data_IF_670668967750
#
_entry.id   IF_670668967750
#
_cell.length_a   1.000
_cell.length_b   1.000
_cell.length_c   1.000
_cell.angle_alpha   90.00
_cell.angle_beta   90.00
_cell.angle_gamma   90.00
#
_symmetry.space_group_name_H-M   'P 1'
#
loop_
_entity.id
_entity.type
_entity.pdbx_description
1 polymer ?
#
# COMPACT_ATOMS: atom_id res chain seq x y z
N UNK A 1 -10.82 1.27 0.68
CA UNK A 1 -11.73 2.04 1.51
C UNK A 1 -12.54 1.97 2.70
N UNK A 2 -13.26 0.75 2.72
CA UNK A 2 -14.54 1.40 3.68
C UNK A 2 -13.51 0.24 5.04
N UNK A 3 -13.01 -1.02 4.93
CA UNK A 3 -11.93 -0.98 6.14
C UNK A 3 -11.02 -0.23 6.58
N UNK A 4 -10.57 0.75 6.15
CA UNK A 4 -9.73 1.64 6.30
C UNK A 4 -10.29 2.67 7.16
N UNK A 5 -11.41 3.27 6.84
CA UNK A 5 -12.75 4.07 7.64
C UNK A 5 -12.47 3.30 8.62
N UNK A 6 -13.26 2.10 8.36
CA UNK A 6 -13.68 1.17 9.61
C UNK A 6 -12.57 1.22 10.91
N UNK A 7 -10.72 0.56 10.40
CA UNK A 7 -10.71 0.25 11.48
C UNK A 7 -9.84 1.34 12.41
N UNK A 8 -9.95 2.90 11.74
CA UNK A 8 -9.50 4.18 12.02
C UNK A 8 -10.92 4.79 13.26
N UNK A 9 -12.11 4.21 12.83
CA UNK A 9 -13.50 4.82 13.89
C UNK A 9 -12.97 3.88 14.92
N UNK A 10 -12.86 2.50 15.22
CA UNK A 10 -12.32 1.53 16.23
C UNK A 10 -11.14 2.00 16.91
N UNK A 11 -10.23 3.00 16.17
CA UNK A 11 -8.77 3.68 17.49
C UNK A 11 -7.84 3.58 16.55
N UNK A 12 -7.65 2.98 15.01
CA UNK A 12 -6.45 3.06 15.16
C UNK A 12 -5.54 3.88 14.42
N UNK A 13 -4.68 4.19 14.83
CA UNK A 13 -3.68 5.18 14.21
C UNK A 13 -2.59 4.69 13.40
N UNK A 14 -2.34 3.59 13.28
CA UNK A 14 -1.68 2.94 12.55
C UNK A 14 -2.01 1.90 11.76
N UNK A 15 -2.09 1.77 10.57
CA UNK A 15 -2.67 1.21 9.42
C UNK A 15 -1.85 0.34 8.42
N UNK A 16 -1.76 -0.95 8.34
CA UNK A 16 -1.46 -1.40 7.16
C UNK A 16 -2.17 -2.37 6.55
N UNK A 17 -2.94 -2.15 5.33
CA UNK A 17 -3.03 -2.91 4.69
C UNK A 17 -2.75 -2.89 3.16
N UNK A 18 -3.08 -4.54 2.85
CA UNK A 18 -2.72 -5.27 1.36
C UNK A 18 -3.35 -5.49 0.44
N UNK A 19 -3.68 -5.58 -0.77
CA UNK A 19 -4.02 -5.85 -1.63
C UNK A 19 -3.20 -6.55 -3.02
N UNK A 20 -4.11 -7.52 -3.81
CA UNK A 20 -3.63 -7.84 -4.95
C UNK A 20 -4.27 -6.74 -5.95
N UNK A 21 -3.50 -5.07 -5.41
CA UNK A 21 -4.55 -3.94 -6.27
C UNK A 21 -4.30 -3.73 -7.65
N UNK A 22 -3.10 -3.36 -7.51
CA UNK A 22 -2.77 -3.08 -9.39
C UNK A 22 -2.41 -4.23 -10.46
N UNK A 23 -2.50 -4.57 -11.77
CA UNK A 23 -1.78 -5.03 -12.92
C UNK A 23 -0.56 -4.10 -13.37
N UNK A 24 -0.51 -2.49 -12.57
CA UNK A 24 0.33 -1.78 -13.13
C UNK A 24 1.58 -1.87 -12.36
N UNK A 25 1.29 -2.20 -11.09
CA UNK A 25 2.31 -2.44 -10.18
C UNK A 25 3.44 -4.06 -10.76
N UNK A 26 2.31 -4.66 -11.14
CA UNK A 26 2.90 -6.25 -11.42
C UNK A 26 3.78 -5.36 -12.62
N UNK A 27 3.08 -4.88 -13.81
CA UNK A 27 3.79 -4.49 -14.84
C UNK A 27 5.75 -3.51 -14.07
N UNK A 28 5.32 -3.22 -13.40
CA UNK A 28 6.68 -2.19 -13.41
C UNK A 28 7.72 -2.92 -12.26
N UNK A 29 7.00 -3.37 -11.48
CA UNK A 29 8.16 -4.66 -10.29
C UNK A 29 8.47 -6.19 -10.19
N UNK A 30 7.11 -6.52 -11.51
CA UNK A 30 7.32 -8.04 -11.75
C UNK A 30 6.71 -8.70 -10.45
N UNK A 31 7.46 -10.04 -10.93
CA UNK A 31 6.83 -10.92 -9.24
C UNK A 31 7.95 -10.64 -8.63
N UNK A 32 9.03 -9.68 -7.94
CA UNK A 32 10.01 -9.62 -7.48
C UNK A 32 9.38 -9.35 -6.21
N UNK A 33 9.21 -8.20 -6.59
CA UNK A 33 9.35 -7.07 -5.58
C UNK A 33 7.67 -6.30 -4.98
N UNK A 34 7.23 -6.59 -3.59
CA UNK A 34 5.95 -5.87 -3.34
C UNK A 34 5.89 -4.24 -3.35
N UNK A 35 4.72 -3.95 -4.12
CA UNK A 35 4.49 -2.40 -3.94
C UNK A 35 4.66 -2.04 -2.81
N UNK A 36 5.30 -1.00 -2.29
CA UNK A 36 4.86 -0.19 -1.09
C UNK A 36 4.82 1.05 -1.19
N UNK A 37 3.72 1.37 -0.37
CA UNK A 37 3.37 2.80 -0.68
C UNK A 37 2.98 3.78 1.16
N UNK A 38 3.53 4.47 1.61
CA UNK A 38 3.08 5.13 2.48
C UNK A 38 3.20 6.86 2.85
N UNK A 39 2.44 7.48 3.72
CA UNK A 39 2.47 8.53 4.03
C UNK A 39 3.81 9.23 5.27
N UNK A 40 4.36 8.20 5.67
CA UNK A 40 4.60 8.74 6.96
C UNK A 40 6.13 7.79 7.10
N UNK A 41 7.32 8.42 6.53
CA UNK A 41 8.76 7.79 7.35
C UNK A 41 9.23 7.26 8.16
N UNK A 42 8.44 7.27 8.99
CA UNK A 42 8.72 7.29 10.57
C UNK A 42 8.12 5.62 10.90
N UNK A 43 6.85 5.32 10.27
CA UNK A 43 6.61 4.22 9.57
C UNK A 43 7.05 3.43 8.84
N UNK A 44 7.06 3.53 7.68
CA UNK A 44 7.89 3.49 6.62
C UNK A 44 9.35 2.67 6.91
N UNK A 45 10.13 3.14 7.39
CA UNK A 45 11.14 2.90 7.71
C UNK A 45 11.57 1.88 8.69
N UNK A 46 11.19 1.71 10.01
CA UNK A 46 11.02 0.21 10.50
C UNK A 46 10.78 -0.65 9.82
N UNK A 47 9.39 -1.13 9.06
CA UNK A 47 8.67 -1.47 7.88
C UNK A 47 9.84 -2.15 7.09
N UNK A 48 10.50 -1.35 6.23
CA UNK A 48 11.70 -1.58 5.72
C UNK A 48 12.60 -2.40 5.82
N UNK A 49 12.85 -1.96 7.52
CA UNK A 49 14.27 -2.94 8.19
C UNK A 49 14.01 -3.79 8.20
N UNK A 50 12.25 -4.41 8.53
CA UNK A 50 11.82 -6.02 8.54
C UNK A 50 11.61 -6.61 7.53
N UNK A 51 11.56 -5.91 6.38
CA UNK A 51 11.25 -6.30 4.90
C UNK A 51 12.85 -6.80 4.28
N UNK A 52 13.60 -6.40 4.85
CA UNK A 52 15.50 -6.48 4.72
C UNK A 52 16.13 -8.05 5.50
N UNK A 53 14.86 -7.81 6.89
CA UNK A 53 15.50 -9.11 7.67
C UNK A 53 15.16 -10.68 6.83
N UNK A 54 13.89 -10.10 6.99
CA UNK A 54 12.97 -11.58 6.46
C UNK A 54 13.47 -11.84 4.95
N UNK A 55 13.83 -11.07 3.92
CA UNK A 55 14.54 -10.84 2.61
C UNK A 55 13.11 -10.87 1.47
N UNK A 56 12.03 -10.56 2.33
CA UNK A 56 10.80 -10.18 1.28
C UNK A 56 10.96 -8.65 0.43
N UNK A 57 11.28 -8.82 -0.67
CA UNK A 57 11.58 -7.43 -1.26
C UNK A 57 10.41 -6.80 -1.16
N UNK A 58 10.43 -5.68 -0.82
CA UNK A 58 9.50 -4.20 -1.42
C UNK A 58 10.03 -3.41 -2.36
N UNK A 59 9.45 -2.30 -2.88
CA UNK A 59 10.05 -1.08 -3.58
C UNK A 59 8.94 -0.11 -3.38
N UNK A 60 9.61 1.08 -2.81
CA UNK A 60 8.07 2.47 -2.60
C UNK A 60 8.37 2.87 -3.90
N UNK A 61 6.89 3.17 -4.30
CA UNK A 61 6.36 3.99 -5.17
C UNK A 61 5.82 5.16 -4.93
N UNK A 62 5.73 6.19 -5.93
CA UNK A 62 5.32 7.71 -5.28
C UNK A 62 3.98 7.49 -4.92
N UNK A 63 3.36 8.56 -3.79
CA UNK A 63 2.36 9.13 -4.12
C UNK A 63 2.05 10.64 -3.98
N UNK A 64 1.41 11.54 -4.54
CA UNK A 64 1.89 12.80 -4.10
C UNK A 64 1.03 13.79 -4.40
N UNK A 65 1.02 14.91 -4.24
CA UNK A 65 -0.24 15.77 -5.02
C UNK A 65 -0.74 15.81 -6.24
N UNK A 66 0.41 15.38 -7.28
CA UNK A 66 0.01 15.10 -8.73
C UNK A 66 -1.24 14.09 -9.00
N UNK A 67 -0.94 12.80 -8.24
CA UNK A 67 -1.78 11.88 -8.32
C UNK A 67 -3.45 12.25 -7.35
N UNK A 68 -3.32 12.46 -6.20
CA UNK A 68 -4.37 13.04 -5.65
C UNK A 68 -4.83 14.28 -6.43
N UNK A 69 -4.61 15.16 -7.44
CA UNK A 69 -5.05 16.06 -8.48
C UNK A 69 -6.19 15.42 -9.48
N UNK A 70 -5.28 14.01 -9.85
CA UNK A 70 -6.23 13.52 -11.16
C UNK A 70 -7.12 12.63 -10.48
N UNK A 71 -7.01 12.40 -9.21
CA UNK A 71 -8.46 11.69 -8.93
C UNK A 71 -9.87 12.73 -8.63
N UNK A 72 -9.51 13.99 -8.68
CA UNK A 72 -10.59 14.87 -8.56
C UNK A 72 -10.96 15.21 -9.97
N UNK A 73 -10.70 14.36 -10.98
CA UNK A 73 -11.23 15.09 -12.21
C UNK A 73 -12.99 14.08 -12.63
N UNK A 74 -13.60 14.04 -11.78
CA UNK A 74 -14.96 13.13 -12.30
C UNK A 74 -15.91 14.88 -12.02
N UNK A 75 -17.05 14.66 -12.67
CA UNK A 75 -18.30 15.28 -13.16
C UNK A 75 -19.31 14.97 -12.03
N UNK A 76 -19.24 13.73 -11.38
CA UNK A 76 -20.61 12.94 -10.98
C UNK A 76 -20.12 12.06 -9.46
N UNK A 77 -18.64 12.22 -9.13
CA UNK A 77 -18.40 11.64 -8.12
C UNK A 77 -17.14 12.68 -7.19
N UNK A 78 -16.92 12.96 -6.26
CA UNK A 78 -15.46 13.28 -5.31
C UNK A 78 -14.38 13.20 -6.16
N UNK A 79 -14.41 11.57 -5.98
CA UNK A 79 -12.86 11.24 -6.71
C UNK A 79 -13.16 9.89 -7.45
N UNK A 80 -12.59 9.71 -8.26
CA UNK A 80 -13.00 8.38 -9.01
C UNK A 80 -12.18 7.57 -8.51
N UNK A 81 -12.61 6.00 -9.33
CA UNK A 81 -11.78 5.31 -8.22
C UNK A 81 -10.58 4.00 -9.78
N UNK A 82 -11.00 4.96 -10.81
CA UNK A 82 -10.10 4.38 -12.06
C UNK A 82 -10.34 5.37 -12.76
N UNK A 83 -8.53 5.38 -13.62
CA UNK A 83 -8.44 6.00 -14.61
C UNK A 83 -7.80 5.18 -15.69
N UNK A 84 -7.65 5.71 -17.40
CA UNK A 84 -6.40 5.05 -17.82
C UNK A 84 -5.58 6.11 -18.19
N UNK A 85 -4.47 6.23 -17.12
CA UNK A 85 -3.21 6.99 -17.32
C UNK A 85 -2.13 6.54 -16.60
N UNK A 86 -1.01 6.80 -16.91
CA UNK A 86 -0.09 6.40 -16.75
C UNK A 86 0.57 6.43 -15.05
N UNK A 87 1.30 5.57 -14.71
CA UNK A 87 0.95 5.82 -12.88
C UNK A 87 0.46 4.87 -11.99
N UNK A 88 -0.58 4.07 -12.74
CA UNK A 88 -2.19 3.30 -11.99
C UNK A 88 -1.44 3.06 -11.07
N UNK A 89 -1.02 2.40 -9.85
CA UNK A 89 -0.20 1.76 -9.38
C UNK A 89 -0.49 2.67 -8.08
N UNK A 90 0.62 4.62 -8.26
CA UNK A 90 0.35 5.10 -7.28
C UNK A 90 -0.95 5.92 -7.18
N UNK A 91 -1.57 5.66 -8.31
CA UNK A 91 -3.23 6.61 -8.63
C UNK A 91 -4.24 5.57 -7.54
N UNK A 92 -3.89 4.71 -7.96
CA UNK A 92 -4.64 3.71 -6.76
C UNK A 92 -4.38 3.41 -5.50
N UNK A 93 -3.06 4.05 -5.48
CA UNK A 93 -2.77 4.02 -3.88
C UNK A 93 -3.23 5.83 -3.54
N UNK A 94 -2.64 6.68 -4.12
CA UNK A 94 -3.43 7.92 -3.74
C UNK A 94 -5.10 7.76 -3.40
N UNK A 95 -5.92 7.24 -4.03
CA UNK A 95 -7.14 6.93 -4.16
C UNK A 95 -7.40 6.00 -2.25
N UNK A 96 -6.79 5.00 -2.11
CA UNK A 96 -6.75 4.69 -0.71
C UNK A 96 -6.69 5.79 0.09
N UNK A 97 -5.23 6.45 0.18
CA UNK A 97 -4.82 7.14 0.92
C UNK A 97 -6.05 8.98 1.05
N UNK A 98 -6.90 9.01 0.49
CA UNK A 98 -8.27 9.73 0.57
C UNK A 98 -8.97 9.05 1.38
N UNK A 99 -9.07 8.14 2.12
CA UNK A 99 -9.60 7.62 3.37
C UNK A 99 -8.79 7.30 4.66
N UNK A 100 -7.63 8.05 4.18
CA UNK A 100 -6.49 7.95 5.91
C UNK A 100 -7.29 9.27 6.12
N UNK A 101 -7.51 9.30 7.49
CA UNK A 101 -7.83 10.55 8.32
C UNK A 101 -6.32 11.06 8.87
N UNK A 102 -5.95 12.67 9.06
CA UNK A 102 -5.31 13.35 9.44
C UNK A 102 -4.19 12.50 10.88
N UNK A 103 -3.13 12.62 10.94
CA UNK A 103 -2.48 12.07 11.83
C UNK A 103 -2.26 10.19 12.28
N UNK A 104 -2.73 9.71 11.01
CA UNK A 104 -2.80 8.34 11.03
C UNK A 104 -1.88 7.69 10.36
N UNK A 105 -0.92 6.83 10.50
CA UNK A 105 -0.20 6.56 9.86
C UNK A 105 -0.03 5.07 9.06
N UNK A 106 0.25 5.43 7.52
CA UNK A 106 -0.35 4.03 6.72
C UNK A 106 0.29 3.12 5.66
N UNK A 107 0.60 2.41 5.74
CA UNK A 107 1.43 1.71 4.94
C UNK A 107 0.51 0.58 3.65
N UNK A 108 0.75 1.03 2.31
CA UNK A 108 -0.32 -0.25 1.79
C UNK A 108 0.71 -1.21 0.99
N UNK A 109 0.49 -2.51 1.12
CA UNK A 109 1.53 -3.47 0.08
C UNK A 109 0.48 -3.75 -0.86
N UNK A 110 1.01 -3.63 -2.24
CA UNK A 110 0.49 -4.60 -3.65
C UNK A 110 1.15 -5.64 -3.87
N UNK A 111 0.63 -6.16 -3.45
CA UNK A 111 0.78 -7.93 -3.31
C UNK A 111 0.94 -8.49 -4.99
N UNK A 112 -0.09 -7.74 -5.83
CA UNK A 112 -0.25 -8.31 -7.32
C UNK A 112 0.74 -8.93 -8.52
N UNK A 113 1.84 -8.49 -8.04
CA UNK A 113 2.70 -9.62 -8.53
C UNK A 113 3.48 -10.59 -7.66
N UNK A 114 3.13 -10.87 -6.40
CA UNK A 114 3.88 -11.60 -5.58
C UNK A 114 3.41 -12.10 -4.41
N UNK A 115 1.73 -12.21 -4.33
CA UNK A 115 0.74 -13.24 -4.31
C UNK A 115 0.33 -14.58 -4.31
N UNK A 116 0.64 -14.21 -5.29
CA UNK A 116 1.24 -16.45 -6.30
C UNK A 116 2.39 -16.59 -6.71
N UNK A 117 2.72 -17.83 -6.92
CA UNK A 117 3.72 -18.32 -7.52
C UNK A 117 3.19 -19.67 -8.31
N UNK A 118 2.87 -19.74 -9.99
CA UNK A 118 2.57 -21.17 -10.39
C UNK A 118 0.95 -21.28 -9.88
N UNK A 119 0.22 -20.60 -9.51
CA UNK A 119 -1.51 -20.49 -8.95
C UNK A 119 -1.39 -20.95 -7.91
N UNK A 120 -0.22 -20.96 -6.58
CA UNK A 120 0.00 -21.43 -5.53
C UNK A 120 0.30 -19.91 -4.60
N UNK A 121 -0.46 -19.58 -3.74
CA UNK A 121 -0.35 -18.25 -2.61
C UNK A 121 1.11 -18.78 -1.96
N UNK A 122 1.17 -17.89 -1.67
CA UNK A 122 3.17 -17.73 -1.75
C UNK A 122 3.07 -17.32 -0.08
N UNK A 123 2.09 -16.25 0.57
CA UNK A 123 1.89 -16.19 1.71
C UNK A 123 3.09 -14.80 2.04
N UNK A 124 3.14 -14.06 0.97
CA UNK A 124 4.16 -12.92 1.05
C UNK A 124 3.70 -11.85 2.19
N UNK A 125 4.94 -11.19 2.46
CA UNK A 125 4.57 -9.98 3.36
C UNK A 125 4.24 -10.65 5.20
N UNK A 126 3.77 -11.69 5.47
CA UNK A 126 3.72 -12.29 6.49
C UNK A 126 4.79 -12.29 7.44
N UNK A 127 5.57 -12.91 6.98
CA UNK A 127 7.07 -13.21 7.92
C UNK A 127 7.52 -11.40 8.33
N UNK A 128 7.21 -10.59 7.44
CA UNK A 128 7.51 -9.35 7.54
C UNK A 128 6.78 -8.81 8.66
N UNK A 129 5.82 -8.99 8.38
CA UNK A 129 4.65 -8.09 9.48
C UNK A 129 4.79 -8.32 10.45
N UNK A 130 5.27 -9.64 10.57
CA UNK A 130 5.16 -10.57 12.05
C UNK A 130 6.29 -9.95 12.80
N UNK A 131 7.59 -9.96 11.82
CA UNK A 131 8.85 -9.52 12.11
C UNK A 131 9.01 -8.09 13.24
N UNK A 132 8.15 -6.99 12.20
CA UNK A 132 7.88 -6.00 12.35
C UNK A 132 6.40 -5.46 13.70
N UNK A 133 6.09 -6.33 13.85
CA UNK A 133 5.08 -6.13 14.85
C UNK A 133 6.04 -6.53 16.15
N UNK A 134 6.82 -7.90 16.10
CA UNK A 134 7.18 -8.15 17.64
C UNK A 134 8.62 -7.18 17.55
N UNK A 135 8.81 -6.42 16.73
CA UNK A 135 9.86 -5.30 16.89
C UNK A 135 9.53 -3.82 17.52
N UNK A 136 8.40 -4.15 16.82
CA UNK A 136 7.42 -2.57 17.63
C UNK A 136 6.66 -2.42 18.73
N UNK A 137 6.53 -4.09 19.49
CA UNK A 137 6.28 -4.01 20.83
C UNK A 137 7.16 -4.24 22.31
N UNK A 138 8.53 -3.88 21.57
CA UNK A 138 9.50 -3.93 22.81
C UNK A 138 9.64 -2.68 22.97
#
# INVERSE_FOLDING_TARGET
ADALTMAQKLGATRVIDMATLTGACVRALGSTYTGIFSNDDSFYLPFLGASKATKEQIWRLPVDEYFHSELKCSKVADIINSKTLGGNASLAAAFLEEFIEEGTQWIHLDIAGTSDKDEVATGVMIETIVHFLENECK
#
